data_IF_392595431934
#
_entry.id   IF_392595431934
#
_cell.length_a   1.000
_cell.length_b   1.000
_cell.length_c   1.000
_cell.angle_alpha   90.00
_cell.angle_beta   90.00
_cell.angle_gamma   90.00
#
_symmetry.space_group_name_H-M   'P 1'
#
loop_
_entity.id
_entity.type
_entity.pdbx_description
1 polymer ?
#
# COMPACT_ATOMS: atom_id res chain seq x y z
N UNK A 1 -11.65 7.89 -19.33
CA UNK A 1 -10.69 8.00 -18.28
C UNK A 1 -9.99 6.21 -18.62
N UNK A 2 -8.47 6.43 -18.64
CA UNK A 2 -8.03 5.32 -18.71
C UNK A 2 -7.54 4.98 -17.70
N UNK A 3 -7.22 3.53 -17.10
CA UNK A 3 -7.75 2.44 -16.19
C UNK A 3 -6.15 2.86 -15.46
N UNK A 4 -5.32 3.63 -15.39
CA UNK A 4 -4.39 4.63 -14.45
C UNK A 4 -4.97 5.56 -13.65
N UNK A 5 -5.69 6.44 -14.05
CA UNK A 5 -6.20 8.07 -13.57
C UNK A 5 -7.29 7.06 -12.87
N UNK A 6 -8.30 5.94 -13.22
CA UNK A 6 -9.46 5.59 -11.81
C UNK A 6 -8.25 5.25 -10.96
N UNK A 7 -7.63 4.17 -10.86
CA UNK A 7 -7.23 4.13 -9.38
C UNK A 7 -6.35 5.46 -8.78
N UNK A 8 -5.60 5.90 -9.84
CA UNK A 8 -4.52 7.15 -9.27
C UNK A 8 -5.96 7.52 -8.13
N UNK A 9 -6.98 8.52 -9.04
CA UNK A 9 -7.87 9.52 -8.31
C UNK A 9 -8.26 9.08 -6.81
N UNK A 10 -8.56 7.21 -7.10
CA UNK A 10 -9.33 7.24 -5.86
C UNK A 10 -8.24 6.92 -4.39
N UNK A 11 -7.41 6.96 -4.86
CA UNK A 11 -5.99 6.68 -3.77
C UNK A 11 -5.58 7.66 -3.31
N UNK A 12 -5.71 9.03 -4.45
CA UNK A 12 -5.04 10.05 -3.97
C UNK A 12 -5.86 10.80 -2.79
N UNK A 13 -7.39 10.75 -3.26
CA UNK A 13 -8.19 11.21 -2.63
C UNK A 13 -8.32 10.65 -1.05
N UNK A 14 -7.62 9.66 -0.74
CA UNK A 14 -7.67 8.70 0.78
C UNK A 14 -6.26 9.19 0.87
N UNK A 15 -4.89 10.00 0.49
CA UNK A 15 -4.17 10.65 0.68
C UNK A 15 -2.64 9.82 0.78
N UNK A 16 -3.11 8.16 -0.26
CA UNK A 16 -2.02 7.99 -0.44
C UNK A 16 -1.09 8.26 -1.73
N UNK A 17 0.44 8.07 -1.62
CA UNK A 17 1.29 7.86 -3.18
C UNK A 17 0.85 6.98 -3.56
N UNK A 18 1.53 6.90 -5.11
CA UNK A 18 1.36 5.57 -5.49
C UNK A 18 2.41 5.25 -6.59
N UNK A 19 2.79 4.08 -6.97
CA UNK A 19 4.20 4.28 -7.66
C UNK A 19 3.29 2.83 -8.66
N UNK A 20 3.45 2.84 -9.99
CA UNK A 20 3.51 1.79 -10.42
C UNK A 20 5.12 1.35 -10.88
N UNK A 21 5.47 -0.06 -11.12
CA UNK A 21 6.41 -0.58 -11.49
C UNK A 21 6.59 -2.14 -12.85
N UNK A 22 6.91 -1.84 -13.60
CA UNK A 22 7.31 -3.05 -14.08
C UNK A 22 7.76 -4.84 -13.25
N UNK A 23 7.25 -5.64 -13.28
CA UNK A 23 7.70 -6.46 -12.55
C UNK A 23 8.27 -7.73 -13.03
N UNK A 24 7.66 -7.86 -14.46
CA UNK A 24 8.41 -8.53 -15.65
C UNK A 24 8.01 -8.24 -16.81
N UNK A 25 9.00 -8.71 -18.07
CA UNK A 25 8.21 -7.92 -19.57
C UNK A 25 6.91 -7.55 -20.18
N UNK A 26 6.54 -6.23 -19.73
CA UNK A 26 5.28 -5.46 -20.15
C UNK A 26 3.94 -6.24 -19.74
N UNK A 27 3.88 -7.16 -19.23
CA UNK A 27 2.52 -8.30 -18.57
C UNK A 27 2.23 -8.00 -17.26
N UNK A 28 3.27 -7.70 -16.28
CA UNK A 28 3.10 -7.84 -15.10
C UNK A 28 3.15 -6.46 -14.29
N UNK A 29 2.43 -5.69 -13.58
CA UNK A 29 2.78 -4.64 -13.40
C UNK A 29 2.41 -4.59 -11.44
N UNK A 30 3.23 -4.18 -10.50
CA UNK A 30 3.73 -4.06 -9.27
C UNK A 30 2.79 -2.33 -9.49
N UNK A 31 1.79 -2.51 -8.27
CA UNK A 31 1.45 -1.15 -7.66
C UNK A 31 1.50 -0.87 -5.94
N UNK A 32 2.45 -0.12 -5.85
CA UNK A 32 3.03 0.15 -4.51
C UNK A 32 1.71 1.34 -3.13
N UNK A 33 1.18 1.15 -2.99
CA UNK A 33 0.48 2.46 -2.49
C UNK A 33 0.62 2.48 -0.93
N UNK A 34 1.30 4.29 -0.84
CA UNK A 34 2.24 4.38 0.51
C UNK A 34 1.90 5.89 1.32
N UNK A 35 1.00 5.63 2.47
CA UNK A 35 1.06 7.09 2.81
C UNK A 35 2.25 7.49 3.63
N UNK A 36 2.54 8.61 3.07
CA UNK A 36 3.55 9.58 4.23
C UNK A 36 3.13 9.80 5.05
N UNK A 37 4.05 9.84 6.10
CA UNK A 37 3.76 10.45 7.48
C UNK A 37 3.87 11.96 7.50
N UNK A 38 2.99 12.56 8.18
CA UNK A 38 3.45 14.03 8.54
C UNK A 38 4.62 14.42 9.65
N UNK A 39 5.31 15.67 9.69
CA UNK A 39 5.97 15.81 10.38
C UNK A 39 5.73 15.39 11.95
N UNK A 40 4.87 16.24 12.13
CA UNK A 40 4.52 15.13 13.58
C UNK A 40 4.14 14.66 13.77
N UNK A 41 3.71 13.49 13.24
CA UNK A 41 3.19 11.50 12.99
C UNK A 41 4.92 10.96 13.01
N UNK A 42 5.74 11.26 12.27
CA UNK A 42 7.42 11.12 12.53
C UNK A 42 8.13 11.07 13.48
N UNK A 43 7.54 12.71 14.10
CA UNK A 43 8.03 13.00 15.95
C UNK A 43 8.22 12.03 16.59
N UNK A 44 6.62 11.35 16.51
CA UNK A 44 5.72 10.63 17.47
C UNK A 44 6.13 8.77 17.34
N UNK A 45 7.36 8.48 16.12
CA UNK A 45 7.21 7.08 15.62
C UNK A 45 9.22 6.86 16.22
N UNK A 46 9.32 6.15 16.56
CA UNK A 46 10.60 5.63 16.68
C UNK A 46 11.12 4.81 15.69
N UNK A 47 12.08 5.79 14.98
CA UNK A 47 12.75 5.16 13.80
C UNK A 47 11.75 4.40 12.84
N UNK A 48 10.80 5.40 12.26
CA UNK A 48 9.80 4.94 10.78
C UNK A 48 10.62 4.50 10.29
N UNK A 49 10.14 3.60 9.10
CA UNK A 49 10.76 3.35 8.17
C UNK A 49 10.70 4.27 6.29
N UNK A 50 11.49 4.09 6.01
CA UNK A 50 11.41 5.21 4.95
C UNK A 50 11.09 5.05 3.60
N UNK A 51 10.89 5.14 3.18
CA UNK A 51 10.83 4.94 1.50
C UNK A 51 11.17 5.39 0.28
N UNK A 52 11.86 5.23 -0.71
CA UNK A 52 12.71 6.52 -1.46
C UNK A 52 11.72 6.18 -3.06
N UNK A 53 11.89 7.53 -3.54
CA UNK A 53 10.84 7.70 -4.51
C UNK A 53 11.77 9.05 -4.98
N UNK A 54 12.32 8.45 -6.35
CA UNK A 54 13.56 9.70 -7.52
C UNK A 54 14.65 10.10 -6.52
N UNK A 55 15.02 9.27 -5.38
CA UNK A 55 16.27 9.86 -4.90
C UNK A 55 15.89 10.45 -3.57
N UNK A 56 14.75 10.91 -3.40
CA UNK A 56 14.35 11.49 -2.16
C UNK A 56 13.86 10.26 -0.82
N UNK A 57 14.04 10.02 0.36
CA UNK A 57 13.24 9.12 0.76
C UNK A 57 12.59 9.97 1.99
N UNK A 58 11.09 9.66 2.07
CA UNK A 58 10.23 10.18 3.44
C UNK A 58 9.73 8.64 4.28
N UNK A 59 9.28 9.34 5.58
CA UNK A 59 8.94 8.44 6.43
C UNK A 59 7.44 8.26 5.91
N UNK A 60 7.07 6.63 6.56
CA UNK A 60 5.93 6.06 5.44
C UNK A 60 4.90 5.74 6.69
N UNK A 61 3.80 5.41 7.00
CA UNK A 61 2.45 4.75 7.61
C UNK A 61 2.10 3.60 7.35
N UNK A 62 2.00 3.33 5.62
CA UNK A 62 1.62 1.99 5.56
C UNK A 62 1.99 1.66 3.91
N UNK A 63 2.23 0.38 3.42
CA UNK A 63 2.26 0.02 2.17
C UNK A 63 1.28 -0.76 1.67
N UNK A 64 0.81 -0.74 0.91
CA UNK A 64 -0.13 -2.01 0.17
C UNK A 64 0.53 -2.16 -1.42
N UNK A 65 1.31 -3.55 -2.19
CA UNK A 65 1.59 -3.86 -3.12
C UNK A 65 0.53 -5.12 -3.78
N UNK A 66 -0.19 -4.41 -4.65
CA UNK A 66 -1.41 -5.52 -6.08
C UNK A 66 -0.36 -5.34 -7.04
N UNK A 67 0.15 -6.81 -7.56
CA UNK A 67 0.64 -6.97 -8.81
C UNK A 67 -0.87 -7.64 -9.51
N UNK A 68 -0.36 -7.59 -11.23
CA UNK A 68 -1.36 -8.00 -11.97
C UNK A 68 -0.42 -9.01 -12.49
N UNK A 69 -0.84 -10.71 -12.72
CA UNK A 69 -0.68 -11.40 -13.59
C UNK A 69 -1.23 -12.44 -14.17
N UNK A 70 -1.50 -12.42 -15.80
CA UNK A 70 -2.26 -13.28 -16.54
C UNK A 70 -3.89 -12.64 -16.38
N UNK A 71 -4.21 -11.13 -16.02
CA UNK A 71 -5.33 -10.91 -15.76
C UNK A 71 -5.94 -11.22 -14.54
N UNK A 72 -5.03 -12.06 -13.58
CA UNK A 72 -5.34 -11.86 -12.12
C UNK A 72 -5.09 -11.05 -11.35
N UNK A 73 -5.44 -10.57 -10.09
CA UNK A 73 -5.29 -9.63 -9.15
C UNK A 73 -4.35 -10.46 -8.16
N UNK A 74 -3.46 -10.07 -7.44
CA UNK A 74 -3.05 -10.51 -6.20
C UNK A 74 -2.46 -9.30 -5.88
N UNK A 75 -2.96 -9.37 -4.01
CA UNK A 75 -2.25 -8.67 -3.12
C UNK A 75 -1.01 -9.38 -2.92
N UNK A 76 -0.04 -9.05 -2.98
CA UNK A 76 1.42 -9.50 -2.61
C UNK A 76 1.84 -9.28 -1.12
N UNK A 77 1.71 -7.15 -0.54
CA UNK A 77 1.95 -6.43 0.36
C UNK A 77 0.95 -6.05 1.10
N UNK A 78 1.00 -6.42 2.27
CA UNK A 78 -0.05 -5.53 3.07
C UNK A 78 0.67 -4.70 4.42
N UNK A 79 1.06 -3.57 4.73
CA UNK A 79 1.98 -3.06 5.78
C UNK A 79 1.99 -2.16 6.62
N UNK A 80 1.59 -1.62 8.31
CA UNK A 80 1.28 -0.82 8.59
C UNK A 80 2.54 -0.62 9.65
N UNK A 81 3.05 0.90 9.96
CA UNK A 81 4.32 1.01 11.44
C UNK A 81 3.52 1.21 13.11
N UNK A 82 3.34 0.59 13.64
CA UNK A 82 4.55 -0.03 13.96
C UNK A 82 5.14 -1.09 13.46
N UNK A 83 3.83 -2.54 13.63
CA UNK A 83 3.85 -3.55 13.45
C UNK A 83 3.96 -3.97 12.44
N UNK A 84 5.09 -5.15 11.82
CA UNK A 84 5.19 -5.76 10.62
C UNK A 84 3.96 -6.52 10.62
N UNK A 85 2.93 -6.37 9.79
CA UNK A 85 1.58 -7.27 9.16
C UNK A 85 1.98 -8.73 9.22
N UNK A 86 1.58 -9.58 9.41
CA UNK A 86 1.74 -11.07 8.70
C UNK A 86 2.50 -11.17 7.18
N UNK A 87 3.58 -11.04 7.59
CA UNK A 87 4.38 -10.38 6.02
C UNK A 87 3.64 -11.29 4.58
N UNK A 88 3.91 -10.76 3.83
CA UNK A 88 3.71 -11.46 2.62
C UNK A 88 2.28 -12.18 2.27
N UNK A 89 1.59 -12.51 2.41
CA UNK A 89 0.22 -12.76 1.73
C UNK A 89 0.25 -12.39 0.23
N UNK A 90 -0.46 -13.67 -0.64
CA UNK A 90 -0.43 -13.69 -1.38
C UNK A 90 -1.97 -14.37 -1.85
N UNK A 91 -2.58 -13.32 -1.92
CA UNK A 91 -4.55 -13.65 -2.13
C UNK A 91 -4.81 -13.16 -3.60
N UNK A 92 -5.53 -14.07 -4.47
CA UNK A 92 -6.46 -14.30 -5.72
C UNK A 92 -7.12 -13.17 -5.86
N UNK A 93 -7.56 -12.50 -6.80
CA UNK A 93 -9.15 -11.52 -6.86
C UNK A 93 -9.10 -11.45 -8.48
N UNK A 94 -10.18 -11.96 -9.22
CA UNK A 94 -11.06 -11.83 -10.44
C UNK A 94 -11.22 -10.28 -10.39
N UNK A 95 -10.80 -9.56 -10.20
CA UNK A 95 -10.59 -7.94 -9.98
C UNK A 95 -9.81 -6.81 -9.46
N UNK A 96 -9.43 -5.92 -9.94
CA UNK A 96 -8.76 -4.94 -9.35
C UNK A 96 -9.36 -4.36 -7.94
N UNK A 97 -10.90 -4.10 -8.19
CA UNK A 97 -11.67 -3.57 -7.12
C UNK A 97 -11.88 -4.54 -5.70
N UNK A 98 -12.11 -5.62 -6.22
CA UNK A 98 -12.12 -6.94 -4.99
C UNK A 98 -10.92 -6.85 -4.35
N UNK A 99 -9.41 -6.80 -5.02
CA UNK A 99 -8.19 -6.81 -4.46
C UNK A 99 -8.23 -5.55 -3.85
N UNK A 100 -8.48 -4.07 -4.31
CA UNK A 100 -8.37 -2.74 -3.57
C UNK A 100 -9.39 -2.82 -2.17
N UNK A 101 -10.28 -3.23 -2.54
CA UNK A 101 -11.53 -3.15 -0.98
C UNK A 101 -10.72 -3.79 -0.20
N UNK A 102 -10.94 -5.22 -0.64
CA UNK A 102 -10.11 -6.10 0.61
C UNK A 102 -8.81 -5.06 1.24
N UNK A 103 -7.89 -5.40 0.44
CA UNK A 103 -6.55 -4.45 0.81
C UNK A 103 -6.58 -3.17 1.79
N UNK A 104 -7.31 -2.80 1.39
CA UNK A 104 -7.87 -1.47 2.12
C UNK A 104 -8.99 -1.69 3.67
N UNK A 105 -9.51 -2.59 3.32
CA UNK A 105 -10.39 -3.17 4.26
C UNK A 105 -9.37 -3.74 5.72
N UNK A 106 -8.19 -4.84 4.51
CA UNK A 106 -7.21 -5.16 5.65
C UNK A 106 -6.28 -3.99 6.21
N UNK A 107 -5.47 -3.49 5.46
CA UNK A 107 -4.89 -2.15 6.30
C UNK A 107 -5.87 -1.32 7.54
N UNK A 108 -7.46 -1.17 7.05
CA UNK A 108 -8.28 -0.60 8.39
C UNK A 108 -7.92 -1.26 9.45
N UNK A 109 -8.27 -2.44 9.26
CA UNK A 109 -8.66 -3.17 10.42
C UNK A 109 -7.32 -3.73 11.13
N UNK A 110 -6.48 -3.90 10.30
CA UNK A 110 -5.30 -3.54 10.92
C UNK A 110 -4.38 -2.81 12.06
N UNK A 111 -4.72 -1.05 11.29
CA UNK A 111 -4.15 0.18 11.69
C UNK A 111 -5.08 0.02 13.01
N UNK A 112 -6.33 -0.33 13.21
CA UNK A 112 -7.62 -0.02 14.20
C UNK A 112 -6.60 -1.33 15.50
N UNK A 113 -6.40 -2.50 15.37
CA UNK A 113 -5.76 -3.63 15.97
C UNK A 113 -4.29 -3.36 16.50
N UNK A 114 -3.38 -2.63 15.90
CA UNK A 114 -2.38 -2.02 15.96
C UNK A 114 -2.55 -0.54 17.14
N UNK A 115 -3.64 -0.04 16.94
CA UNK A 115 -4.01 1.48 17.80
C UNK A 115 -4.70 0.61 18.65
N UNK A 116 -5.26 0.00 19.26
CA UNK A 116 -6.26 -0.75 20.39
C UNK A 116 -5.15 -1.46 21.24
N UNK A 117 -3.94 -2.02 20.93
CA UNK A 117 -3.62 -2.46 22.13
C UNK A 117 -2.24 -1.86 22.13
N UNK A 118 -2.14 -0.61 21.94
CA UNK A 118 -1.24 0.98 22.45
C UNK A 118 -2.26 1.79 23.29
N UNK A 119 -3.11 1.43 23.94
CA UNK A 119 -3.70 2.16 25.43
C UNK A 119 -3.96 1.13 26.39
#
# INVERSE_FOLDING_TARGET
>A
MNFDEYIINKLEENGFLWVKSPIAEGINYGYAFVRKLTADEESKILCPPKWGINGEDFAVTTSLEIDQENGIWFITRAYHIPYFGPNDFRKPFDSLDAALEFGMEYLQRWMEWTTLRNV
#
